data_IF_370932703366
#
_entry.id   IF_370932703366
#
_cell.length_a   1.000
_cell.length_b   1.000
_cell.length_c   1.000
_cell.angle_alpha   90.00
_cell.angle_beta   90.00
_cell.angle_gamma   90.00
#
_symmetry.space_group_name_H-M   'P 1'
#
loop_
_entity.id
_entity.type
_entity.pdbx_description
1 polymer ?
#
# COMPACT_ATOMS: atom_id res chain seq x y z
N UNK A 1 10.26 4.44 18.28
CA UNK A 1 9.18 4.49 16.85
C UNK A 1 8.62 5.49 16.84
N UNK A 2 9.06 6.12 15.79
CA UNK A 2 8.69 7.26 14.98
C UNK A 2 8.04 7.27 13.77
N UNK A 3 7.05 8.07 13.85
CA UNK A 3 5.79 8.23 12.61
C UNK A 3 5.61 9.48 12.58
N UNK A 4 4.94 9.61 11.39
CA UNK A 4 4.20 10.87 10.58
C UNK A 4 3.54 10.60 9.04
N UNK A 5 2.76 11.82 8.93
CA UNK A 5 3.00 12.06 7.15
C UNK A 5 3.20 12.47 6.77
N UNK A 6 3.40 11.71 5.33
CA UNK A 6 4.22 12.43 4.43
C UNK A 6 2.85 14.17 3.98
N UNK A 7 3.78 14.93 3.63
CA UNK A 7 3.20 15.99 2.86
C UNK A 7 2.45 16.02 1.58
N UNK A 8 2.09 17.06 1.18
CA UNK A 8 1.38 17.42 -0.40
C UNK A 8 2.49 17.02 -1.97
N UNK A 9 3.89 16.61 -1.39
CA UNK A 9 5.01 15.82 -2.44
C UNK A 9 5.35 14.66 -2.00
N UNK A 10 4.72 14.19 -0.96
CA UNK A 10 5.04 12.72 -0.63
C UNK A 10 6.07 12.37 -0.10
N UNK A 11 6.83 14.16 0.91
CA UNK A 11 7.82 13.74 1.79
C UNK A 11 7.96 13.57 2.96
N UNK A 12 8.47 12.68 4.25
CA UNK A 12 8.73 13.01 5.48
C UNK A 12 9.62 13.28 5.82
N UNK A 13 10.46 13.71 6.71
CA UNK A 13 11.95 13.75 7.27
C UNK A 13 11.34 13.32 8.48
N UNK A 14 12.62 12.77 9.05
CA UNK A 14 12.63 12.25 10.56
C UNK A 14 13.94 12.46 10.89
N UNK A 15 14.17 12.67 11.71
CA UNK A 15 15.68 12.74 12.84
C UNK A 15 15.83 11.76 13.71
N UNK A 16 16.82 10.64 13.14
CA UNK A 16 17.22 9.38 14.05
C UNK A 16 18.20 9.58 14.62
N UNK A 17 18.96 8.81 15.73
CA UNK A 17 19.98 8.45 15.66
C UNK A 17 20.99 7.51 14.39
N UNK A 18 21.96 7.39 14.98
CA UNK A 18 22.78 6.23 13.59
C UNK A 18 22.58 4.58 14.38
N UNK A 19 21.80 4.31 13.62
CA UNK A 19 20.98 2.74 13.42
C UNK A 19 20.22 1.97 12.51
N UNK A 20 20.39 0.69 12.64
CA UNK A 20 19.26 0.04 11.68
C UNK A 20 17.67 0.11 11.86
N UNK A 21 17.00 0.61 11.25
CA UNK A 21 15.52 0.89 11.03
C UNK A 21 14.68 0.35 10.33
N UNK A 22 13.48 -0.31 10.49
CA UNK A 22 12.63 -0.86 9.46
C UNK A 22 11.36 0.58 9.33
N UNK A 23 11.20 1.20 8.03
CA UNK A 23 10.84 1.80 7.56
C UNK A 23 9.23 1.02 6.98
N UNK A 24 8.45 1.58 7.45
CA UNK A 24 6.56 1.39 7.26
C UNK A 24 6.14 2.47 6.08
N UNK A 25 6.05 2.14 5.13
CA UNK A 25 5.29 3.11 4.35
C UNK A 25 3.88 2.44 3.61
N UNK A 26 2.54 3.57 3.81
CA UNK A 26 1.74 2.71 3.38
C UNK A 26 0.23 3.37 3.05
N UNK A 27 -0.33 3.68 1.95
CA UNK A 27 -1.60 4.37 2.14
C UNK A 27 -2.79 3.78 1.76
N UNK A 28 -3.97 4.04 1.75
CA UNK A 28 -5.15 3.04 1.35
C UNK A 28 -5.42 3.20 -0.25
N UNK A 29 -5.76 1.63 -0.93
CA UNK A 29 -5.42 1.53 -1.66
C UNK A 29 -4.12 0.99 -2.53
N UNK A 30 -3.18 1.01 -1.48
CA UNK A 30 -1.77 0.59 -1.47
C UNK A 30 -0.93 -0.65 -1.26
N UNK A 31 -0.41 -1.18 -1.39
CA UNK A 31 0.00 -2.05 -0.92
C UNK A 31 1.44 -1.88 0.32
N UNK A 32 0.98 -2.08 1.36
CA UNK A 32 2.14 -1.43 2.43
C UNK A 32 3.66 -2.24 1.89
N UNK A 33 4.61 -1.15 1.76
CA UNK A 33 6.22 -1.87 1.86
C UNK A 33 6.74 -1.71 3.02
N UNK A 34 7.72 -2.53 3.71
CA UNK A 34 8.44 -2.86 4.32
C UNK A 34 10.24 -2.24 4.36
N UNK A 35 10.53 -2.03 4.84
CA UNK A 35 12.29 -1.58 4.19
C UNK A 35 13.26 -1.34 5.33
N UNK A 36 14.29 -1.88 5.38
CA UNK A 36 15.17 -1.32 6.37
C UNK A 36 16.31 -0.88 5.39
N UNK A 37 16.56 0.22 6.99
CA UNK A 37 17.69 1.28 6.37
C UNK A 37 18.46 1.24 7.48
N UNK A 38 19.81 1.53 7.01
CA UNK A 38 21.18 1.73 8.24
C UNK A 38 21.33 3.19 7.96
N UNK A 39 21.09 3.82 8.63
CA UNK A 39 21.74 4.97 8.87
C UNK A 39 22.56 5.48 9.68
N UNK A 40 23.97 5.85 9.23
CA UNK A 40 25.22 6.06 9.57
C UNK A 40 25.31 7.63 9.09
N UNK A 41 24.66 8.33 8.20
CA UNK A 41 24.67 9.73 7.87
C UNK A 41 23.11 10.37 7.35
N UNK A 42 23.00 11.46 7.12
CA UNK A 42 21.79 11.77 5.98
C UNK A 42 21.62 11.26 5.05
N UNK A 43 20.77 10.30 5.29
CA UNK A 43 19.92 9.77 3.54
C UNK A 43 18.88 10.15 2.99
N UNK A 44 18.48 9.58 1.89
CA UNK A 44 17.62 9.79 1.37
C UNK A 44 16.54 8.45 0.80
N UNK A 45 15.60 8.06 1.16
CA UNK A 45 15.10 6.79 1.23
C UNK A 45 13.83 6.76 -0.08
N UNK A 46 13.54 7.04 -0.89
CA UNK A 46 12.42 6.38 -1.80
C UNK A 46 11.79 5.51 -1.82
N UNK A 47 10.57 5.73 -1.69
CA UNK A 47 9.33 4.40 -1.98
C UNK A 47 8.26 4.41 -2.40
N UNK A 48 8.27 3.43 -3.29
CA UNK A 48 7.31 3.54 -4.50
C UNK A 48 6.45 2.57 -4.34
N UNK A 49 5.23 2.90 -4.32
CA UNK A 49 4.18 2.27 -3.44
C UNK A 49 3.07 1.33 -4.92
N UNK A 50 2.62 0.22 -4.74
CA UNK A 50 2.12 -0.28 -5.69
C UNK A 50 1.00 -0.61 -5.40
N UNK A 51 -0.07 0.06 -6.22
CA UNK A 51 -1.58 0.39 -6.01
C UNK A 51 -2.26 -1.54 -5.52
N UNK A 52 -2.85 -2.11 -4.65
CA UNK A 52 -3.38 -3.11 -4.44
C UNK A 52 -4.12 -3.10 -5.57
N UNK A 53 -4.31 -4.44 -6.19
CA UNK A 53 -4.89 -4.17 -7.61
C UNK A 53 -6.55 -5.35 -6.97
N UNK A 54 -7.33 -4.67 -6.82
CA UNK A 54 -8.74 -5.07 -6.83
C UNK A 54 -8.76 -5.95 -7.61
N UNK A 55 -8.65 -7.37 -7.77
CA UNK A 55 -9.06 -8.46 -9.01
C UNK A 55 -10.30 -8.24 -8.75
N UNK A 56 -10.94 -6.97 -9.41
CA UNK A 56 -12.46 -6.91 -9.62
C UNK A 56 -12.90 -8.16 -10.12
N UNK A 57 -13.72 -8.62 -9.32
CA UNK A 57 -15.03 -9.65 -9.56
C UNK A 57 -15.61 -9.25 -10.83
N UNK A 58 -15.38 -9.75 -11.88
CA UNK A 58 -16.10 -9.24 -13.57
C UNK A 58 -17.33 -10.04 -13.36
N UNK A 59 -18.34 -9.48 -12.55
CA UNK A 59 -19.94 -10.02 -12.80
C UNK A 59 -20.15 -9.81 -13.81
N UNK A 60 -19.98 -10.61 -15.07
CA UNK A 60 -20.54 -10.45 -16.22
C UNK A 60 -21.65 -10.82 -16.40
N UNK A 61 -22.51 -10.01 -15.53
CA UNK A 61 -23.89 -10.42 -15.68
C UNK A 61 -24.40 -10.15 -17.15
N UNK A 62 -24.10 -11.32 -17.77
CA UNK A 62 -25.37 -11.40 -19.01
C UNK A 62 -27.15 -11.12 -18.37
N UNK A 63 -27.46 -9.82 -18.54
CA UNK A 63 -29.15 -9.79 -18.27
C UNK A 63 -29.37 -10.45 -19.48
N UNK A 64 -29.80 -11.54 -19.35
CA UNK A 64 -30.74 -12.53 -20.31
C UNK A 64 -32.13 -12.01 -19.39
N UNK A 65 -32.36 -11.24 -20.22
CA UNK A 65 -33.89 -11.18 -19.79
C UNK A 65 -34.42 -12.66 -20.45
N UNK A 66 -35.33 -13.57 -19.46
CA UNK A 66 -35.12 -14.96 -19.03
C UNK A 66 -33.92 -15.83 -18.79
N UNK A 67 -33.42 -15.54 -17.44
CA UNK A 67 -32.70 -17.18 -17.19
C UNK A 67 -31.73 -17.02 -16.86
N UNK A 68 -31.25 -17.34 -14.82
CA UNK A 68 -30.20 -18.14 -14.25
C UNK A 68 -29.55 -17.05 -13.68
N UNK A 69 -29.14 -16.45 -12.31
CA UNK A 69 -28.21 -17.40 -11.17
C UNK A 69 -28.55 -17.86 -10.23
N UNK A 70 -28.21 -19.36 -10.30
CA UNK A 70 -28.61 -20.26 -9.42
C UNK A 70 -27.13 -20.07 -8.29
N UNK A 71 -27.58 -19.35 -7.05
CA UNK A 71 -26.03 -19.07 -6.08
C UNK A 71 -26.38 -20.50 -5.06
N UNK A 72 -25.91 -21.27 -4.94
CA UNK A 72 -25.81 -22.37 -4.16
C UNK A 72 -24.31 -22.03 -3.66
N UNK A 73 -23.61 -21.70 -2.84
CA UNK A 73 -22.29 -21.77 -1.59
C UNK A 73 -22.49 -21.11 -0.57
N UNK A 74 -23.73 -22.04 0.59
CA UNK A 74 -23.25 -22.34 1.88
C UNK A 74 -24.70 -22.91 2.21
#
# INVERSE_FOLDING_TARGET
MVRGNTDENGIAVFTVEEGTYLVTAGKSGYATQIVEVIVNQDATLEITLQPVALEGIVLTGAFVGVGLIMFALI
#
